data_IF_706847326943
#
_entry.id   IF_706847326943
#
_cell.length_a   1.000
_cell.length_b   1.000
_cell.length_c   1.000
_cell.angle_alpha   90.00
_cell.angle_beta   90.00
_cell.angle_gamma   90.00
#
_symmetry.space_group_name_H-M   'P 1'
#
loop_
_entity.id
_entity.type
_entity.pdbx_description
1 polymer ?
#
# COMPACT_ATOMS: atom_id res chain seq x y z
N UNK A 1 -6.45 -24.22 37.89
CA UNK A 1 -5.44 -24.97 37.30
C UNK A 1 -5.47 -24.61 35.93
N UNK A 2 -4.03 -24.52 35.46
CA UNK A 2 -3.60 -23.72 34.52
C UNK A 2 -3.62 -24.41 33.45
N UNK A 3 -4.08 -23.49 32.37
CA UNK A 3 -3.95 -24.38 31.01
C UNK A 3 -2.29 -23.97 30.30
N UNK A 4 -1.70 -25.37 30.02
CA UNK A 4 -0.17 -24.92 30.04
C UNK A 4 0.51 -24.01 28.59
N UNK A 5 -0.52 -23.60 27.40
CA UNK A 5 -0.38 -22.48 26.53
C UNK A 5 0.08 -21.99 26.46
N UNK A 6 0.34 -20.58 27.83
CA UNK A 6 0.41 -19.28 28.02
C UNK A 6 2.44 -18.69 27.99
N UNK A 7 3.06 -19.61 26.79
CA UNK A 7 4.44 -19.95 27.28
C UNK A 7 5.16 -19.65 26.27
N UNK A 8 4.55 -19.57 25.13
CA UNK A 8 4.83 -19.07 23.38
C UNK A 8 5.30 -17.43 23.41
N UNK A 9 5.29 -16.96 24.86
CA UNK A 9 5.91 -15.76 24.55
C UNK A 9 7.82 -15.57 23.98
N UNK A 10 7.66 -16.08 22.66
CA UNK A 10 8.99 -15.97 22.21
C UNK A 10 8.81 -15.49 20.89
N UNK A 11 8.03 -14.34 20.42
CA UNK A 11 7.51 -13.81 19.26
C UNK A 11 8.94 -13.04 18.87
N UNK A 12 9.93 -13.12 18.01
CA UNK A 12 10.85 -12.06 17.26
C UNK A 12 10.02 -11.02 16.73
N UNK A 13 9.79 -10.37 17.48
CA UNK A 13 8.99 -9.01 16.73
C UNK A 13 9.58 -8.21 16.73
N UNK A 14 10.32 -6.82 15.72
CA UNK A 14 8.62 -7.39 14.21
C UNK A 14 9.06 -8.18 13.06
N UNK A 15 8.04 -8.71 12.47
CA UNK A 15 8.18 -9.39 11.20
C UNK A 15 8.12 -8.71 10.14
N UNK A 16 8.76 -8.61 9.15
CA UNK A 16 8.80 -8.05 7.64
C UNK A 16 8.61 -9.19 6.75
N UNK A 17 7.71 -9.10 6.12
CA UNK A 17 7.15 -9.93 4.66
C UNK A 17 7.02 -9.02 3.78
N UNK A 18 7.88 -9.53 2.52
CA UNK A 18 8.26 -8.79 1.26
C UNK A 18 7.22 -9.75 0.07
N UNK A 19 6.47 -8.98 -0.32
CA UNK A 19 5.63 -9.60 -1.55
C UNK A 19 5.98 -8.68 -2.53
N UNK A 20 5.47 -9.66 -3.89
CA UNK A 20 5.58 -8.90 -4.84
C UNK A 20 4.24 -9.00 -5.82
N UNK A 21 3.31 -8.53 -5.97
CA UNK A 21 1.95 -9.22 -6.91
C UNK A 21 1.73 -7.81 -7.76
N UNK A 22 1.15 -7.82 -8.81
CA UNK A 22 0.56 -7.08 -10.06
C UNK A 22 1.68 -6.19 -10.09
N UNK A 23 3.13 -6.26 -10.58
CA UNK A 23 4.30 -5.64 -10.98
C UNK A 23 4.73 -4.71 -9.75
N UNK A 24 4.15 -4.39 -8.29
CA UNK A 24 4.51 -3.56 -7.15
C UNK A 24 4.97 -4.80 -6.19
N UNK A 25 5.91 -4.07 -5.10
CA UNK A 25 6.51 -4.58 -4.23
C UNK A 25 6.05 -4.53 -2.75
N UNK A 26 5.40 -5.35 -2.20
CA UNK A 26 4.80 -4.80 -0.67
C UNK A 26 5.54 -4.86 0.64
N UNK A 27 5.60 -4.09 1.34
CA UNK A 27 6.16 -4.08 2.86
C UNK A 27 5.47 -4.45 3.96
N UNK A 28 4.87 -5.41 4.33
CA UNK A 28 4.18 -5.81 5.40
C UNK A 28 4.63 -5.58 6.88
N UNK A 29 5.00 -5.02 7.80
CA UNK A 29 5.43 -4.81 8.71
C UNK A 29 4.38 -5.46 10.28
N UNK A 30 4.61 -6.20 10.69
CA UNK A 30 3.71 -6.87 11.87
C UNK A 30 4.39 -6.49 12.98
N UNK A 31 3.81 -5.68 14.31
CA UNK A 31 3.84 -5.79 15.32
C UNK A 31 3.67 -6.67 16.38
N UNK A 32 4.19 -7.10 17.41
CA UNK A 32 3.44 -7.88 18.65
C UNK A 32 3.71 -7.42 20.29
N UNK A 33 2.67 -6.31 20.93
CA UNK A 33 3.13 -6.19 22.05
C UNK A 33 2.54 -6.07 22.91
N UNK A 34 2.48 -6.19 24.47
CA UNK A 34 1.49 -6.21 25.39
C UNK A 34 0.45 -4.74 25.67
N UNK A 35 1.15 -3.98 25.39
CA UNK A 35 0.14 -2.53 24.52
C UNK A 35 -0.22 -2.49 23.75
N UNK A 36 -0.91 -2.21 22.82
CA UNK A 36 -1.29 -1.81 21.37
C UNK A 36 -0.36 -0.60 20.93
N UNK A 37 0.09 0.60 22.02
CA UNK A 37 0.71 1.82 21.95
C UNK A 37 2.09 1.73 21.76
N UNK A 38 2.58 0.50 22.38
CA UNK A 38 4.11 -0.08 21.91
C UNK A 38 4.39 -0.63 20.41
N UNK A 39 3.48 -1.52 20.29
CA UNK A 39 3.25 -1.88 18.91
C UNK A 39 3.16 -0.74 17.76
N UNK A 40 2.70 0.06 17.68
CA UNK A 40 2.10 1.40 17.04
C UNK A 40 3.61 1.92 16.92
N UNK A 41 4.17 2.66 18.28
CA UNK A 41 5.22 3.21 17.99
C UNK A 41 6.21 2.30 17.58
N UNK A 42 6.59 1.23 17.29
CA UNK A 42 7.63 0.11 17.06
C UNK A 42 6.93 0.42 15.16
N UNK A 43 5.93 0.03 15.01
CA UNK A 43 5.68 0.44 13.35
C UNK A 43 6.15 1.71 12.67
N UNK A 44 5.76 2.61 13.21
CA UNK A 44 5.95 3.97 13.30
C UNK A 44 7.38 4.15 12.59
N UNK A 45 8.49 3.84 13.87
CA UNK A 45 9.51 3.92 13.92
C UNK A 45 10.86 3.19 12.59
N UNK A 46 9.74 1.93 12.27
CA UNK A 46 10.54 1.39 11.66
C UNK A 46 9.99 1.81 10.46
N UNK A 47 8.55 1.99 9.95
CA UNK A 47 8.11 3.11 8.98
C UNK A 47 8.77 4.21 8.44
N UNK A 48 9.00 4.99 9.73
CA UNK A 48 10.17 5.87 9.40
C UNK A 48 11.20 5.59 8.72
N UNK A 49 11.74 4.72 8.89
CA UNK A 49 13.43 4.38 8.59
C UNK A 49 13.29 3.26 7.17
N UNK A 50 12.46 3.06 6.69
CA UNK A 50 11.98 2.93 5.19
C UNK A 50 11.17 3.92 4.36
N UNK A 51 10.81 5.00 4.71
CA UNK A 51 10.59 6.26 4.48
C UNK A 51 12.19 7.07 3.94
N UNK A 52 13.11 6.67 4.99
CA UNK A 52 14.07 7.33 4.59
C UNK A 52 15.05 6.53 3.46
N UNK A 53 15.03 5.14 3.32
CA UNK A 53 16.03 4.66 2.35
C UNK A 53 14.75 4.47 0.91
N UNK A 54 13.73 4.37 1.15
CA UNK A 54 12.89 4.44 -0.01
C UNK A 54 12.27 5.78 -0.80
N UNK A 55 11.91 6.35 -0.12
CA UNK A 55 11.47 7.56 -0.47
C UNK A 55 10.86 7.72 -1.59
N UNK A 56 11.07 8.45 -2.72
CA UNK A 56 9.92 8.33 -4.08
C UNK A 56 9.64 6.99 -4.12
N UNK A 57 9.85 5.70 -4.28
CA UNK A 57 9.41 4.42 -4.59
C UNK A 57 8.49 4.07 -3.30
N UNK A 58 7.89 5.23 -2.53
CA UNK A 58 6.57 4.74 -1.86
C UNK A 58 6.14 5.56 -2.28
N UNK A 59 4.84 4.92 -3.09
CA UNK A 59 3.16 5.24 -3.33
C UNK A 59 2.61 5.52 -2.48
N UNK A 60 2.10 4.53 -1.63
CA UNK A 60 1.33 4.31 -0.57
C UNK A 60 1.68 3.61 0.79
N UNK A 61 1.11 4.44 2.03
CA UNK A 61 1.18 3.77 2.96
C UNK A 61 -0.02 2.82 3.80
N UNK A 62 -1.04 2.53 2.58
CA UNK A 62 -2.71 2.54 3.31
C UNK A 62 -3.46 1.41 2.53
N UNK A 63 -2.84 0.51 1.91
CA UNK A 63 -3.34 -0.37 0.73
C UNK A 63 -3.90 0.04 -0.33
N UNK A 64 -3.25 1.32 -0.83
CA UNK A 64 -3.90 2.08 -1.79
C UNK A 64 -3.65 1.52 -2.89
N UNK A 65 -4.16 1.37 -3.99
CA UNK A 65 -3.55 0.75 -5.81
C UNK A 65 -3.16 2.13 -6.17
N UNK A 66 -2.15 1.72 -6.98
CA UNK A 66 -1.32 3.20 -8.18
C UNK A 66 -2.48 3.66 -8.67
N UNK A 67 -3.72 3.32 -9.20
CA UNK A 67 -4.44 3.91 -9.80
C UNK A 67 -5.27 4.79 -8.90
N UNK A 68 -5.74 4.22 -7.36
CA UNK A 68 -6.29 5.38 -6.39
C UNK A 68 -5.80 6.52 -6.40
N UNK A 69 -4.13 6.40 -5.82
CA UNK A 69 -3.43 6.96 -5.82
C UNK A 69 -2.83 8.59 -7.20
N UNK A 70 -2.86 7.71 -8.52
CA UNK A 70 -2.83 8.90 -9.62
C UNK A 70 -4.28 9.25 -9.72
N UNK A 71 -5.36 9.07 -9.49
CA UNK A 71 -6.55 9.02 -9.86
C UNK A 71 -6.63 10.47 -8.38
N UNK A 72 -6.39 9.98 -7.51
CA UNK A 72 -6.85 11.48 -6.29
C UNK A 72 -5.94 12.51 -6.88
N UNK A 73 -4.54 12.52 -7.26
CA UNK A 73 -3.72 13.17 -7.33
C UNK A 73 -3.89 14.19 -8.65
N UNK A 74 -4.64 13.48 -10.15
CA UNK A 74 -5.36 14.05 -10.86
C UNK A 74 -6.82 14.92 -10.55
N UNK A 75 -7.66 14.57 -9.72
CA UNK A 75 -8.36 14.76 -9.33
C UNK A 75 -8.90 16.13 -8.42
N UNK A 76 -6.96 15.95 -7.49
CA UNK A 76 -7.04 17.34 -6.61
C UNK A 76 -6.18 18.32 -7.17
N UNK A 77 -6.10 18.34 -8.55
CA UNK A 77 -5.24 19.30 -9.26
C UNK A 77 -5.95 19.40 -10.33
N UNK A 78 -7.31 18.72 -10.73
CA UNK A 78 -8.05 19.28 -11.39
C UNK A 78 -8.30 18.60 -13.29
N UNK A 79 -6.86 17.58 -13.32
CA UNK A 79 -6.56 17.74 -14.53
C UNK A 79 -7.31 16.03 -14.92
N UNK A 80 -6.90 15.70 -16.19
CA UNK A 80 -7.20 15.03 -16.87
C UNK A 80 -6.69 14.44 -17.83
N UNK A 81 -6.56 13.12 -17.78
CA UNK A 81 -5.68 11.88 -18.50
C UNK A 81 -6.59 11.20 -19.82
N UNK A 82 -6.02 10.96 -20.47
CA UNK A 82 -6.61 10.38 -22.07
C UNK A 82 -5.23 9.32 -22.50
N UNK A 83 -5.37 7.62 -22.58
CA UNK A 83 -4.52 6.93 -23.31
C UNK A 83 -4.71 6.12 -24.58
N UNK A 84 -3.92 6.46 -25.40
CA UNK A 84 -3.87 5.43 -26.73
C UNK A 84 -2.60 4.47 -26.63
N UNK A 85 -3.86 3.46 -26.85
CA UNK A 85 -2.81 1.71 -26.31
C UNK A 85 -2.49 1.03 -27.63
N UNK A 86 -1.58 0.22 -27.88
CA UNK A 86 -1.47 -0.26 -28.97
C UNK A 86 -1.12 -1.96 -28.47
N UNK A 87 0.15 -2.13 -27.72
CA UNK A 87 -0.07 -3.46 -27.32
C UNK A 87 -0.37 -3.60 -26.05
N UNK A 88 -0.56 -2.94 -24.77
CA UNK A 88 -1.61 -3.07 -23.88
C UNK A 88 -2.97 -3.92 -23.86
N UNK A 89 -3.43 -3.60 -24.90
CA UNK A 89 -4.67 -4.04 -25.14
C UNK A 89 -5.63 -3.96 -23.83
N UNK A 90 -5.82 -2.79 -23.40
CA UNK A 90 -6.73 -2.05 -22.37
C UNK A 90 -6.86 -2.37 -21.24
N UNK A 91 -5.59 -2.39 -20.41
CA UNK A 91 -5.11 -3.01 -19.00
C UNK A 91 -5.30 -1.67 -18.68
N UNK A 92 -4.64 -0.60 -18.78
CA UNK A 92 -4.89 0.37 -17.87
C UNK A 92 -6.64 1.30 -18.53
N UNK A 93 -7.06 0.82 -19.34
CA UNK A 93 -8.84 1.26 -19.13
C UNK A 93 -9.43 0.30 -18.12
N UNK A 94 -8.93 -0.90 -17.87
CA UNK A 94 -9.86 -1.71 -16.98
C UNK A 94 -9.36 -1.60 -15.62
N UNK A 95 -8.22 -1.12 -15.26
CA UNK A 95 -7.24 -0.62 -13.88
C UNK A 95 -7.74 0.39 -13.51
N UNK A 96 -8.55 1.51 -14.10
CA UNK A 96 -8.75 2.80 -13.84
C UNK A 96 -10.33 2.61 -13.76
N UNK A 97 -11.11 1.79 -14.31
CA UNK A 97 -12.52 2.16 -14.23
C UNK A 97 -12.90 1.38 -13.09
N UNK A 98 -11.89 0.67 -12.36
CA UNK A 98 -12.24 -0.26 -10.91
C UNK A 98 -12.34 1.11 -10.03
N UNK A 99 -11.67 2.19 -10.37
CA UNK A 99 -11.58 3.03 -9.05
C UNK A 99 -13.06 3.83 -9.10
N UNK A 100 -14.10 3.51 -8.27
CA UNK A 100 -15.46 4.39 -8.61
C UNK A 100 -14.75 6.44 -8.54
N UNK A 101 -15.43 6.58 -9.18
CA UNK A 101 -14.87 8.28 -9.64
C UNK A 101 -14.34 8.34 -10.68
N UNK A 102 -13.60 7.16 -11.49
CA UNK A 102 -12.58 7.35 -12.85
C UNK A 102 -13.07 8.52 -13.80
N UNK A 103 -14.14 8.19 -14.09
CA UNK A 103 -15.40 9.48 -14.73
C UNK A 103 -14.71 11.21 -14.85
N UNK A 104 -14.09 11.28 -13.76
CA UNK A 104 -13.89 13.02 -13.01
C UNK A 104 -12.38 13.24 -13.34
N UNK A 105 -11.59 12.06 -14.19
CA UNK A 105 -10.59 12.44 -13.86
C UNK A 105 -9.77 11.90 -15.68
N UNK A 106 -10.55 10.65 -16.21
CA UNK A 106 -10.01 9.53 -17.50
C UNK A 106 -11.17 10.30 -18.07
N UNK A 107 -10.58 10.77 -19.64
CA UNK A 107 -11.04 10.80 -20.85
C UNK A 107 -10.95 9.89 -21.61
N UNK A 108 -12.22 9.17 -22.11
CA UNK A 108 -11.68 8.46 -23.15
C UNK A 108 -11.55 8.78 -24.37
N UNK A 109 -10.09 8.10 -25.06
CA UNK A 109 -9.87 8.46 -26.81
C UNK A 109 -11.24 7.48 -27.26
#
# INVERSE_FOLDING_TARGET
MNSPLRSISNSRTPVTTILFKDGQIELHLTAQARKSADAEKLLDELGGQLDEVLGEYIFSRRDETLEEVVGDLLRARGYTISTAESCTRRVGRREDNRSCGSSDYFLEA
#
